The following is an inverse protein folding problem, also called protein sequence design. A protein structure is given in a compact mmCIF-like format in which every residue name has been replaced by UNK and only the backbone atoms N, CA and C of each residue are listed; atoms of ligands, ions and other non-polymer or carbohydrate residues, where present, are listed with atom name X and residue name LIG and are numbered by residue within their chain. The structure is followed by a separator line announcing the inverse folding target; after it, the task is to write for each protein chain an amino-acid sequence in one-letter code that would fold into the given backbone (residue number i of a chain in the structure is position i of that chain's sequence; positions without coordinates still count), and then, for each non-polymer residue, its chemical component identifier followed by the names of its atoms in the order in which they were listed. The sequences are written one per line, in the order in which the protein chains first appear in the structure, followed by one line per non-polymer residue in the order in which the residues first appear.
data_IF_674861693730
#
_entry.id   IF_674861693730
#
_cell.length_a   1.000
_cell.length_b   1.000
_cell.length_c   1.000
_cell.angle_alpha   90.00
_cell.angle_beta   90.00
_cell.angle_gamma   90.00
#
_symmetry.space_group_name_H-M   'P 1'
#
loop_
_entity.id
_entity.type
_entity.pdbx_description
1 polymer ?
#
# COMPACT_ATOMS: atom_id res chain seq x y z
N UNK A 1 -32.51 5.42 -2.13
CA UNK A 1 -31.10 6.08 -2.03
C UNK A 1 -30.55 5.53 -3.58
N UNK A 2 -29.49 6.51 -4.27
CA UNK A 2 -28.74 5.77 -5.48
C UNK A 2 -27.50 5.80 -5.19
N UNK A 3 -26.59 4.85 -5.94
CA UNK A 3 -25.21 5.33 -6.57
C UNK A 3 -25.69 5.70 -8.06
N UNK A 4 -24.56 6.56 -7.95
CA UNK A 4 -24.41 7.36 -9.59
C UNK A 4 -23.24 6.59 -9.76
N UNK A 5 -23.21 6.70 -11.25
CA UNK A 5 -22.62 5.89 -12.04
C UNK A 5 -22.06 6.65 -13.33
N UNK A 6 -20.91 6.93 -13.84
CA UNK A 6 -20.64 7.40 -15.16
C UNK A 6 -19.73 6.26 -16.36
N UNK A 7 -20.37 5.53 -16.76
CA UNK A 7 -20.39 4.54 -17.65
C UNK A 7 -19.35 4.96 -19.30
N UNK A 8 -18.03 4.63 -19.02
CA UNK A 8 -17.77 4.89 -20.62
C UNK A 8 -17.75 6.64 -21.03
N UNK A 9 -18.16 7.28 -20.01
CA UNK A 9 -17.97 8.96 -20.54
C UNK A 9 -19.66 9.20 -20.49
N UNK A 10 -20.62 8.24 -20.43
CA UNK A 10 -21.98 7.87 -21.52
C UNK A 10 -22.95 8.73 -21.00
N UNK A 11 -22.25 9.74 -19.50
CA UNK A 11 -23.20 10.52 -18.08
C UNK A 11 -23.47 9.65 -17.00
N UNK A 12 -24.25 10.41 -16.11
CA UNK A 12 -24.78 10.07 -14.81
C UNK A 12 -26.09 9.53 -14.65
N UNK A 13 -25.67 7.95 -14.79
CA UNK A 13 -26.78 6.95 -14.15
C UNK A 13 -27.17 6.71 -12.49
N UNK A 14 -28.32 7.24 -12.22
CA UNK A 14 -29.22 6.83 -11.06
C UNK A 14 -29.07 5.34 -10.65
N UNK A 15 -28.45 4.78 -9.84
CA UNK A 15 -29.16 2.91 -9.67
C UNK A 15 -29.19 3.17 -8.48
N UNK A 16 -30.85 2.65 -8.35
CA UNK A 16 -31.57 2.71 -7.22
C UNK A 16 -31.00 1.42 -6.30
N UNK A 17 -31.12 1.41 -4.88
CA UNK A 17 -30.26 0.83 -3.89
C UNK A 17 -31.18 0.50 -3.52
N UNK A 18 -32.75 0.30 -3.54
CA UNK A 18 -34.27 0.26 -3.10
C UNK A 18 -35.18 -0.53 -3.54
N UNK A 19 -34.68 -0.91 -5.50
CA UNK A 19 -35.42 -1.24 -6.15
C UNK A 19 -37.39 -0.85 -6.16
N UNK A 20 -37.19 0.37 -6.46
CA UNK A 20 -38.04 1.38 -6.53
C UNK A 20 -38.85 1.04 -7.87
N UNK A 21 -39.61 0.75 -8.05
CA UNK A 21 -40.33 0.61 -9.37
C UNK A 21 -40.39 1.59 -10.45
N UNK A 22 -39.45 1.47 -11.38
CA UNK A 22 -39.54 2.66 -12.39
C UNK A 22 -37.78 2.92 -12.93
N UNK A 23 -36.77 2.35 -11.70
CA UNK A 23 -35.73 2.74 -11.77
C UNK A 23 -35.07 2.00 -12.02
N UNK A 24 -33.36 2.28 -12.49
CA UNK A 24 -32.60 0.51 -12.48
C UNK A 24 -32.03 0.09 -11.36
N UNK A 25 -32.47 -0.80 -10.95
CA UNK A 25 -31.61 -1.06 -9.84
C UNK A 25 -30.22 -1.58 -9.63
N UNK A 26 -29.13 -1.05 -8.69
CA UNK A 26 -28.36 -1.69 -8.26
C UNK A 26 -27.93 -3.03 -8.23
N UNK A 27 -28.97 -3.80 -7.28
CA UNK A 27 -28.44 -4.85 -6.86
C UNK A 27 -28.75 -5.87 -8.03
N UNK A 28 -28.06 -6.33 -8.64
CA UNK A 28 -27.93 -7.47 -9.66
C UNK A 28 -27.41 -7.36 -10.84
N UNK A 29 -27.32 -5.61 -10.67
CA UNK A 29 -26.85 -5.20 -12.18
C UNK A 29 -25.51 -5.69 -12.92
N UNK A 30 -25.24 -6.13 -14.56
CA UNK A 30 -24.57 -6.20 -14.83
C UNK A 30 -24.09 -4.46 -15.47
N UNK A 31 -23.21 -4.21 -15.16
CA UNK A 31 -22.40 -2.80 -15.68
C UNK A 31 -21.51 -2.82 -16.59
N UNK A 32 -21.61 -4.03 -17.41
CA UNK A 32 -21.21 -4.41 -18.70
C UNK A 32 -19.19 -4.61 -18.66
N UNK A 33 -18.79 -5.00 -20.07
CA UNK A 33 -17.38 -5.31 -20.17
C UNK A 33 -16.86 -4.58 -20.39
N UNK A 34 -15.31 -4.51 -19.52
CA UNK A 34 -14.42 -3.56 -20.14
C UNK A 34 -13.05 -4.23 -21.25
N UNK A 35 -12.70 -3.48 -21.70
CA UNK A 35 -11.17 -3.75 -22.21
C UNK A 35 -10.21 -2.90 -21.65
N UNK A 36 -9.17 -3.85 -20.97
CA UNK A 36 -8.14 -3.46 -20.01
C UNK A 36 -7.12 -2.23 -21.55
N UNK A 37 -6.89 -1.56 -21.78
CA UNK A 37 -6.27 -0.27 -22.57
C UNK A 37 -7.04 0.27 -23.75
N UNK A 38 -8.15 0.16 -23.33
CA UNK A 38 -9.19 0.58 -24.63
C UNK A 38 -9.62 1.89 -24.05
N UNK A 39 -9.54 2.71 -23.08
CA UNK A 39 -9.85 3.83 -22.73
C UNK A 39 -11.33 3.84 -21.78
N UNK A 40 -11.51 2.16 -21.78
CA UNK A 40 -13.13 2.26 -20.60
C UNK A 40 -13.02 3.25 -19.32
N UNK A 41 -14.14 2.99 -19.02
CA UNK A 41 -14.29 4.07 -17.25
C UNK A 41 -15.58 3.32 -16.67
N UNK A 42 -15.22 3.19 -15.81
CA UNK A 42 -16.53 2.37 -14.86
C UNK A 42 -16.16 3.69 -13.56
N UNK A 43 -17.19 5.02 -13.51
CA UNK A 43 -16.23 6.15 -12.44
C UNK A 43 -17.76 6.40 -11.35
N UNK A 44 -17.36 5.70 -10.42
CA UNK A 44 -18.00 6.63 -9.18
C UNK A 44 -18.24 8.09 -8.99
N UNK A 45 -19.17 8.66 -9.61
CA UNK A 45 -19.76 9.81 -10.36
C UNK A 45 -20.34 10.23 -8.94
N UNK A 46 -20.95 9.41 -7.76
CA UNK A 46 -21.36 10.20 -6.28
C UNK A 46 -22.58 9.22 -6.55
N UNK A 47 -23.44 9.70 -5.45
CA UNK A 47 -24.72 9.41 -5.11
C UNK A 47 -25.62 10.00 -4.51
N UNK A 48 -27.15 9.85 -4.16
CA UNK A 48 -28.02 10.60 -3.65
C UNK A 48 -29.22 9.63 -2.48
N UNK A 49 -29.23 10.35 -1.29
CA UNK A 49 -29.97 10.07 -0.37
C UNK A 49 -31.20 10.92 -0.48
N UNK A 50 -32.77 10.15 -0.14
CA UNK A 50 -33.42 11.12 0.20
C UNK A 50 -33.82 10.65 1.29
N UNK A 51 -34.30 11.45 2.45
CA UNK A 51 -33.87 10.79 3.94
C UNK A 51 -35.67 12.09 4.51
N UNK A 52 -36.24 10.89 5.14
CA UNK A 52 -37.05 11.12 6.15
C UNK A 52 -36.74 12.37 7.41
N UNK A 53 -37.40 13.23 7.19
CA UNK A 53 -36.97 14.03 8.72
C UNK A 53 -37.84 14.67 9.26
N UNK A 54 -37.75 14.85 10.66
CA UNK A 54 -39.17 14.94 11.61
C UNK A 54 -38.42 16.00 12.94
N UNK A 55 -39.06 17.38 12.86
CA UNK A 55 -38.66 18.20 14.46
C UNK A 55 -38.46 17.16 15.75
N UNK A 56 -37.72 17.19 16.36
CA UNK A 56 -36.35 17.73 16.52
C UNK A 56 -35.55 17.16 16.15
N UNK A 57 -35.61 15.97 14.86
CA UNK A 57 -34.36 15.26 14.01
C UNK A 57 -33.88 15.88 13.01
N UNK A 58 -32.28 16.53 12.74
CA UNK A 58 -31.77 16.66 12.03
C UNK A 58 -30.84 15.81 11.34
N UNK A 59 -30.72 15.64 9.50
CA UNK A 59 -29.92 15.06 9.38
C UNK A 59 -28.13 16.11 9.10
N UNK A 60 -27.31 15.50 9.88
CA UNK A 60 -26.24 16.33 9.74
C UNK A 60 -25.39 15.73 8.88
N UNK A 61 -24.83 14.35 7.96
CA UNK A 61 -24.14 14.36 6.97
C UNK A 61 -24.93 13.11 6.13
N UNK A 62 -24.17 12.95 4.69
CA UNK A 62 -24.62 11.41 4.05
C UNK A 62 -23.25 11.41 3.73
N UNK A 63 -23.06 9.97 3.21
CA UNK A 63 -22.07 9.09 2.60
C UNK A 63 -22.52 8.15 1.52
N UNK A 64 -21.89 7.84 0.42
CA UNK A 64 -21.77 6.79 -0.30
C UNK A 64 -20.99 6.02 -0.24
N UNK A 65 -20.92 4.45 0.20
CA UNK A 65 -19.58 4.13 0.68
C UNK A 65 -19.75 2.82 -0.32
N UNK A 66 -18.22 2.30 -0.78
CA UNK A 66 -18.06 1.65 -2.17
C UNK A 66 -16.82 0.22 -2.34
N UNK A 67 -16.77 -0.36 -2.31
CA UNK A 67 -15.60 -1.22 -2.87
C UNK A 67 -15.84 -2.04 -4.11
N UNK A 68 -14.56 -2.72 -4.73
CA UNK A 68 -14.44 -3.19 -5.39
C UNK A 68 -13.96 -4.67 -5.22
N UNK A 69 -14.28 -6.17 -5.51
CA UNK A 69 -13.80 -7.25 -5.17
C UNK A 69 -13.89 -8.31 -6.19
N UNK A 70 -13.00 -9.51 -6.57
CA UNK A 70 -12.74 -10.40 -7.30
C UNK A 70 -13.15 -11.80 -6.56
N UNK A 71 -14.14 -13.03 -6.60
CA UNK A 71 -13.84 -14.06 -5.96
C UNK A 71 -15.18 -14.16 -4.49
N UNK A 72 -14.06 -13.39 -3.88
CA UNK A 72 -14.92 -13.58 -2.08
C UNK A 72 -14.98 -11.60 -1.90
N UNK A 73 -15.70 -11.22 -0.51
CA UNK A 73 -15.94 -9.73 -0.33
C UNK A 73 -14.65 -9.67 0.17
N UNK A 74 -14.01 -8.50 -0.16
CA UNK A 74 -12.54 -8.34 0.42
C UNK A 74 -12.10 -6.48 0.44
N UNK A 75 -11.34 -6.11 1.31
CA UNK A 75 -10.92 -5.15 1.00
C UNK A 75 -11.54 -3.91 1.68
N UNK A 76 -11.22 -2.54 2.51
CA UNK A 76 -11.84 -1.67 2.79
C UNK A 76 -12.93 -0.53 2.20
N UNK A 77 -13.72 -0.43 2.42
CA UNK A 77 -14.58 0.58 1.50
C UNK A 77 -14.44 2.37 1.90
N UNK A 78 -14.11 2.89 0.17
CA UNK A 78 -13.90 3.85 0.23
C UNK A 78 -15.31 4.70 0.24
N UNK A 79 -15.29 6.02 0.28
CA UNK A 79 -16.33 6.63 0.25
C UNK A 79 -16.38 8.25 -0.49
N UNK A 80 -17.58 8.46 -1.20
CA UNK A 80 -17.94 9.95 -1.58
C UNK A 80 -19.02 10.41 -0.73
N UNK A 81 -18.68 11.44 0.11
CA UNK A 81 -19.64 12.72 1.08
C UNK A 81 -20.82 13.26 -0.08
N UNK A 82 -22.10 13.39 0.36
CA UNK A 82 -23.26 13.30 -0.09
C UNK A 82 -23.56 14.81 0.65
N UNK A 83 -23.43 15.74 0.07
CA UNK A 83 -23.57 17.44 0.45
C UNK A 83 -25.29 17.44 0.63
N UNK A 84 -25.31 18.40 1.28
CA UNK A 84 -27.12 18.67 1.30
C UNK A 84 -27.37 19.66 0.19
N UNK A 85 -28.26 19.28 -0.43
CA UNK A 85 -28.98 19.62 -1.78
C UNK A 85 -29.77 20.51 -1.63
N UNK A 86 -31.01 20.14 -0.72
CA UNK A 86 -32.32 20.72 -0.87
C UNK A 86 -33.41 19.87 -0.10
N UNK A 87 -34.41 20.41 0.28
CA UNK A 87 -35.46 20.01 1.04
C UNK A 87 -36.89 19.70 -0.16
N UNK A 88 -37.64 18.78 0.27
CA UNK A 88 -37.98 17.68 -0.71
C UNK A 88 -39.55 18.26 -0.50
N UNK A 89 -40.04 18.89 0.29
CA UNK A 89 -41.52 19.45 0.28
C UNK A 89 -42.53 18.63 1.24
N UNK A 90 -41.55 17.51 1.43
CA UNK A 90 -42.68 16.22 1.78
C UNK A 90 -42.32 15.54 3.11
N UNK A 91 -42.70 14.63 3.91
CA UNK A 91 -42.70 14.10 4.91
C UNK A 91 -43.17 14.81 6.12
N UNK A 92 -42.65 14.72 7.52
CA UNK A 92 -42.95 15.73 8.53
C UNK A 92 -42.79 16.92 8.59
N UNK A 93 -43.52 17.97 8.03
CA UNK A 93 -44.14 19.45 8.27
C UNK A 93 -43.31 19.69 7.08
N UNK A 94 -42.93 18.83 6.13
CA UNK A 94 -42.33 19.22 4.59
C UNK A 94 -40.92 19.28 4.64
N UNK A 95 -40.42 18.50 5.40
CA UNK A 95 -38.85 18.89 6.23
C UNK A 95 -38.01 17.68 5.74
N UNK A 96 -38.48 16.63 4.85
CA UNK A 96 -37.72 15.29 3.87
C UNK A 96 -36.56 16.34 3.34
N UNK A 97 -35.17 15.48 2.89
CA UNK A 97 -34.29 16.25 2.29
C UNK A 97 -33.73 15.41 1.66
N UNK A 98 -33.01 15.93 0.28
CA UNK A 98 -31.91 15.76 -0.61
C UNK A 98 -30.55 15.66 -0.45
N UNK A 99 -30.05 15.14 -0.01
CA UNK A 99 -28.00 14.74 -0.03
C UNK A 99 -27.92 14.19 -1.19
N UNK A 100 -26.82 15.04 -2.07
CA UNK A 100 -26.40 14.24 -3.62
C UNK A 100 -25.23 14.93 -3.68
N UNK A 101 -24.45 14.21 -4.28
CA UNK A 101 -22.92 14.51 -4.87
C UNK A 101 -22.75 13.73 -6.14
N UNK A 102 -22.40 14.44 -7.15
CA UNK A 102 -22.42 14.03 -8.90
C UNK A 102 -21.04 14.08 -9.35
N UNK A 103 -19.84 14.90 -8.31
CA UNK A 103 -18.90 15.42 -9.23
C UNK A 103 -17.56 14.33 -8.46
N UNK A 104 -18.01 13.43 -8.26
CA UNK A 104 -16.86 11.92 -8.36
C UNK A 104 -16.26 11.65 -9.10
N UNK A 105 -15.19 11.31 -9.60
CA UNK A 105 -14.20 10.83 -10.39
C UNK A 105 -13.10 9.82 -10.24
N UNK A 106 -13.95 8.78 -9.09
CA UNK A 106 -12.62 7.61 -9.36
C UNK A 106 -13.11 6.59 -10.11
N UNK A 107 -12.46 6.18 -11.01
CA UNK A 107 -12.47 5.27 -11.92
C UNK A 107 -11.95 3.95 -10.99
N UNK A 108 -12.99 2.77 -10.85
CA UNK A 108 -13.00 1.62 -10.40
C UNK A 108 -12.30 0.48 -11.30
N UNK A 109 -12.16 0.81 -12.29
CA UNK A 109 -11.36 -0.02 -13.09
C UNK A 109 -9.63 0.11 -12.90
N UNK A 110 -9.71 0.90 -12.68
CA UNK A 110 -7.93 1.82 -12.44
C UNK A 110 -7.44 0.30 -11.23
N UNK A 111 -6.44 -0.15 -12.39
CA UNK A 111 -5.30 -1.28 -11.68
C UNK A 111 -5.94 -2.53 -11.67
N UNK A 112 -7.09 -2.81 -12.10
CA UNK A 112 -7.68 -4.15 -12.01
C UNK A 112 -7.35 -4.69 -12.63
N UNK A 113 -6.63 -6.43 -13.17
CA UNK A 113 -6.35 -7.19 -14.03
C UNK A 113 -7.90 -7.75 -14.65
N UNK A 114 -7.33 -8.25 -15.51
CA UNK A 114 -8.57 -8.78 -16.23
C UNK A 114 -9.21 -9.85 -15.10
N UNK A 115 -10.14 -10.10 -15.20
CA UNK A 115 -11.56 -10.65 -14.62
C UNK A 115 -12.98 -10.40 -14.28
N UNK A 116 -13.47 -11.27 -13.09
CA UNK A 116 -14.54 -10.87 -13.03
C UNK A 116 -14.84 -9.84 -11.70
N UNK A 117 -15.54 -9.11 -11.60
CA UNK A 117 -15.13 -8.22 -10.83
C UNK A 117 -17.07 -7.95 -10.02
N UNK A 118 -17.34 -7.43 -8.52
CA UNK A 118 -18.59 -7.09 -7.75
C UNK A 118 -17.58 -5.62 -7.12
N UNK A 119 -19.06 -4.78 -7.63
CA UNK A 119 -19.09 -3.29 -7.37
C UNK A 119 -20.32 -3.57 -6.04
N UNK A 120 -19.41 -3.50 -5.06
CA UNK A 120 -20.33 -3.37 -3.44
C UNK A 120 -21.06 -1.93 -2.84
N UNK A 121 -22.03 -1.52 -2.51
CA UNK A 121 -22.18 -0.10 -2.39
C UNK A 121 -23.18 -0.27 -0.98
N UNK A 122 -23.02 0.94 -0.48
CA UNK A 122 -24.09 1.26 0.44
C UNK A 122 -24.33 2.34 0.92
N UNK A 123 -25.14 3.66 1.42
CA UNK A 123 -25.09 4.44 2.02
C UNK A 123 -25.13 4.68 3.00
N UNK A 124 -25.14 5.85 3.69
CA UNK A 124 -25.32 6.70 5.60
C UNK A 124 -26.27 7.72 5.31
N UNK A 125 -26.52 7.95 6.44
CA UNK A 125 -26.94 9.14 6.96
C UNK A 125 -26.66 9.39 8.13
N UNK A 126 -26.57 10.07 8.92
CA UNK A 126 -26.10 10.47 10.28
C UNK A 126 -27.12 11.63 10.56
N UNK A 127 -27.83 11.72 12.43
CA UNK A 127 -28.61 12.31 12.74
C UNK A 127 -28.02 12.80 13.53
N UNK A 128 -29.06 14.02 14.26
CA UNK A 128 -28.98 14.53 15.29
C UNK A 128 -30.28 15.21 15.91
N UNK A 129 -30.38 15.62 17.22
CA UNK A 129 -31.53 16.39 18.05
C UNK A 129 -32.24 15.45 17.86
N UNK A 130 -32.73 14.26 17.77
CA UNK A 130 -33.72 13.61 18.15
C UNK A 130 -32.79 12.21 19.11
N UNK A 131 -31.76 12.11 19.04
CA UNK A 131 -30.39 11.55 20.01
C UNK A 131 -29.67 11.45 18.59
N UNK A 132 -28.01 10.60 18.48
CA UNK A 132 -27.49 10.84 17.50
C UNK A 132 -27.27 9.49 16.93
N UNK A 133 -26.95 9.02 15.86
CA UNK A 133 -26.80 7.33 14.94
C UNK A 133 -26.89 7.98 13.35
N UNK A 134 -26.47 7.06 13.18
CA UNK A 134 -26.20 6.27 12.10
C UNK A 134 -27.09 5.52 11.14
N UNK A 135 -27.87 6.27 10.32
CA UNK A 135 -28.94 5.39 9.05
C UNK A 135 -28.19 4.74 8.28
N UNK A 136 -28.18 3.13 7.81
CA UNK A 136 -27.69 2.59 6.70
C UNK A 136 -29.45 1.99 5.76
N UNK A 137 -28.59 2.57 4.41
CA UNK A 137 -29.18 1.73 3.12
C UNK A 137 -28.12 0.48 2.73
N UNK A 138 -28.11 -0.41 3.67
CA UNK A 138 -27.59 -1.58 3.23
C UNK A 138 -27.29 -3.30 3.16
N UNK A 139 -29.16 -3.30 2.45
CA UNK A 139 -29.94 -4.17 2.37
C UNK A 139 -29.63 -5.32 3.15
N UNK A 140 -29.89 -4.92 4.24
CA UNK A 140 -30.76 -5.76 5.76
C UNK A 140 -28.73 -6.31 5.75
N UNK A 141 -28.13 -5.38 5.57
CA UNK A 141 -26.27 -5.89 6.08
C UNK A 141 -25.60 -6.52 5.41
N UNK A 142 -26.43 -7.13 3.77
CA UNK A 142 -25.53 -7.36 2.74
C UNK A 142 -24.97 -6.85 1.73
N UNK A 143 -25.41 -5.51 1.75
CA UNK A 143 -24.89 -4.33 1.08
C UNK A 143 -25.46 -4.69 -0.76
N UNK A 144 -25.66 -3.40 -0.97
CA UNK A 144 -26.22 -3.76 -2.58
C UNK A 144 -24.76 -4.40 -3.79
N UNK A 145 -25.15 -5.03 -4.35
CA UNK A 145 -24.04 -5.39 -5.65
C UNK A 145 -24.23 -5.57 -7.06
N UNK A 146 -23.06 -4.99 -7.80
CA UNK A 146 -23.51 -5.10 -9.28
C UNK A 146 -22.48 -5.87 -9.70
N UNK A 147 -22.29 -6.29 -10.63
CA UNK A 147 -21.26 -7.04 -11.50
C UNK A 147 -20.59 -6.71 -12.71
N UNK A 148 -19.33 -6.36 -13.03
CA UNK A 148 -18.19 -6.08 -14.12
C UNK A 148 -17.50 -7.16 -14.52
N UNK A 149 -17.47 -7.35 -16.03
CA UNK A 149 -15.96 -8.19 -16.56
C UNK A 149 -14.93 -7.51 -16.79
N UNK A 150 -13.78 -7.61 -16.73
CA UNK A 150 -12.54 -7.02 -17.82
C UNK A 150 -11.98 -7.81 -18.43
N UNK A 151 -11.53 -7.83 -19.76
CA UNK A 151 -11.29 -8.27 -20.46
C UNK A 151 -9.93 -8.09 -20.89
N UNK A 152 -8.73 -8.80 -21.38
CA UNK A 152 -7.59 -8.21 -22.18
C UNK A 152 -7.94 -8.33 -24.10
N UNK A 153 -7.47 -7.32 -24.19
CA UNK A 153 -7.24 -6.87 -25.71
C UNK A 153 -6.99 -8.38 -26.38
N UNK A 154 -7.99 -8.30 -27.08
CA UNK A 154 -8.01 -9.32 -28.50
C UNK A 154 -6.25 -9.29 -29.27
N UNK A 155 -4.99 -9.83 -29.42
CA UNK A 155 -4.05 -10.82 -29.97
C UNK A 155 -4.23 -10.83 -31.52
N UNK A 156 -4.21 -9.85 -32.42
CA UNK A 156 -4.48 -10.39 -33.82
C UNK A 156 -2.78 -10.68 -34.25
N UNK A 157 -2.52 -12.00 -34.83
CA UNK A 157 -1.46 -12.12 -35.54
C UNK A 157 -1.37 -12.13 -37.37
N UNK A 158 -0.92 -11.35 -37.54
CA UNK A 158 -0.87 -11.35 -39.46
C UNK A 158 0.32 -11.74 -39.86
N UNK A 159 0.34 -12.20 -40.96
CA UNK A 159 1.62 -13.17 -41.66
C UNK A 159 1.56 -13.03 -43.46
N UNK A 160 2.82 -12.34 -43.37
CA UNK A 160 2.72 -11.81 -44.88
C UNK A 160 4.57 -12.85 -45.26
N UNK A 161 4.50 -13.45 -46.08
CA UNK A 161 5.40 -14.16 -46.80
C UNK A 161 5.91 -14.16 -48.31
N UNK A 162 7.18 -14.01 -48.72
CA UNK A 162 7.43 -14.49 -49.99
C UNK A 162 8.09 -15.51 -49.99
N UNK A 163 8.01 -16.51 -51.09
CA UNK A 163 7.88 -17.76 -51.38
C UNK A 163 9.87 -17.64 -51.85
N UNK A 164 10.27 -18.71 -51.09
CA UNK A 164 11.37 -19.65 -51.63
C UNK A 164 11.62 -19.55 -53.26
N UNK A 165 12.30 -19.18 -54.10
CA UNK A 165 12.88 -19.42 -55.59
C UNK A 165 13.94 -20.45 -55.93
N UNK A 166 13.49 -21.45 -55.64
CA UNK A 166 14.67 -22.49 -56.37
C UNK A 166 15.81 -22.35 -57.05
N UNK A 167 15.99 -21.00 -57.68
CA UNK A 167 16.28 -20.68 -58.88
C UNK A 167 17.76 -20.03 -58.67
N UNK A 168 19.03 -20.45 -58.94
CA UNK A 168 20.54 -20.04 -58.89
C UNK A 168 20.83 -19.63 -57.48
N UNK A 169 20.48 -20.43 -56.46
CA UNK A 169 21.54 -20.40 -55.55
C UNK A 169 21.02 -19.11 -54.03
N UNK A 170 20.38 -18.65 -54.39
CA UNK A 170 19.96 -17.25 -53.56
C UNK A 170 18.89 -18.55 -52.11
N UNK A 171 19.05 -17.78 -51.17
CA UNK A 171 18.24 -17.93 -50.26
C UNK A 171 16.96 -16.14 -50.42
N UNK A 172 16.15 -16.60 -50.97
CA UNK A 172 15.39 -14.86 -51.00
C UNK A 172 14.10 -15.38 -50.85
N UNK A 173 13.58 -16.58 -49.81
CA UNK A 173 12.08 -16.27 -48.85
C UNK A 173 12.55 -15.50 -47.70
N UNK A 174 11.03 -14.81 -47.34
CA UNK A 174 11.38 -14.11 -46.30
C UNK A 174 9.85 -14.16 -45.44
N UNK A 175 9.75 -14.27 -44.42
CA UNK A 175 8.58 -14.61 -43.56
C UNK A 175 8.45 -12.98 -42.95
N UNK A 176 7.37 -12.69 -42.72
CA UNK A 176 7.46 -10.64 -41.78
C UNK A 176 5.87 -11.36 -41.17
N UNK A 177 5.64 -11.57 -39.79
CA UNK A 177 4.90 -11.80 -38.77
C UNK A 177 4.84 -9.98 -37.79
N UNK A 178 3.30 -9.42 -38.15
CA UNK A 178 3.01 -8.37 -37.32
C UNK A 178 1.93 -9.18 -36.32
N UNK A 179 2.39 -8.60 -35.14
CA UNK A 179 1.33 -8.49 -34.39
C UNK A 179 0.79 -7.75 -33.63
N UNK A 180 -0.72 -7.13 -33.32
CA UNK A 180 -1.09 -6.10 -33.32
C UNK A 180 -2.11 -6.67 -32.28
N UNK A 181 -3.21 -5.31 -31.68
CA UNK A 181 -3.69 -5.87 -30.26
C UNK A 181 -2.71 -6.12 -29.13
N UNK A 182 -3.51 -6.61 -28.37
CA UNK A 182 -3.17 -6.86 -26.94
C UNK A 182 -2.66 -5.35 -26.20
N UNK A 183 -2.68 -5.71 -24.53
CA UNK A 183 -1.80 -4.73 -23.94
C UNK A 183 -0.80 -5.15 -23.44
N UNK A 184 0.52 -4.92 -23.37
CA UNK A 184 1.72 -5.98 -22.52
C UNK A 184 0.74 -5.95 -20.87
N UNK A 185 0.87 -6.99 -20.84
CA UNK A 185 0.32 -7.43 -19.37
C UNK A 185 1.52 -6.97 -18.32
N UNK A 186 0.90 -5.57 -17.79
CA UNK A 186 1.42 -4.45 -16.76
C UNK A 186 1.53 -4.78 -15.53
N UNK A 187 1.05 -6.49 -14.77
CA UNK A 187 1.73 -6.33 -13.63
C UNK A 187 3.29 -6.08 -13.61
N UNK A 188 3.79 -4.98 -12.74
CA UNK A 188 4.78 -4.44 -12.00
C UNK A 188 5.47 -6.09 -12.19
N UNK A 189 6.72 -6.08 -12.53
CA UNK A 189 7.47 -7.20 -11.74
C UNK A 189 8.34 -6.73 -10.47
N UNK A 190 7.94 -7.91 -9.61
CA UNK A 190 8.32 -7.13 -8.27
C UNK A 190 9.59 -8.17 -7.51
N UNK A 191 10.31 -7.53 -6.69
CA UNK A 191 11.65 -8.80 -6.11
C UNK A 191 10.76 -8.30 -4.43
N UNK A 192 10.88 -9.17 -3.90
CA UNK A 192 10.39 -8.82 -2.54
C UNK A 192 11.32 -9.85 -1.58
N UNK A 193 11.94 -8.93 -0.33
CA UNK A 193 12.43 -8.73 0.42
C UNK A 193 11.87 -8.89 1.98
N UNK A 194 11.58 -10.03 3.27
CA UNK A 194 10.96 -9.83 4.49
C UNK A 194 11.63 -10.33 5.38
N UNK A 195 11.58 -9.51 6.35
CA UNK A 195 12.84 -9.96 7.85
C UNK A 195 11.93 -9.64 9.20
N UNK A 196 11.42 -10.04 9.92
CA UNK A 196 10.57 -10.25 10.79
C UNK A 196 11.55 -10.13 11.99
N UNK A 197 13.01 -10.39 12.53
CA UNK A 197 13.72 -10.66 13.46
C UNK A 197 13.88 -11.83 14.13
N UNK A 198 13.04 -12.80 13.86
CA UNK A 198 12.67 -13.78 15.33
C UNK A 198 13.85 -14.70 14.85
N UNK A 199 14.58 -14.45 14.28
CA UNK A 199 15.82 -15.75 14.34
C UNK A 199 16.96 -14.92 14.93
N UNK A 200 17.06 -13.85 15.49
CA UNK A 200 17.95 -13.01 16.51
C UNK A 200 17.71 -14.15 17.77
N UNK A 201 18.64 -14.06 18.45
CA UNK A 201 18.80 -14.45 19.65
C UNK A 201 18.29 -13.70 20.68
N UNK A 202 17.10 -14.44 22.23
CA UNK A 202 16.43 -13.63 22.76
C UNK A 202 17.15 -13.87 24.61
N UNK A 203 18.22 -14.31 24.21
CA UNK A 203 19.48 -14.42 25.79
C UNK A 203 20.58 -13.96 25.28
N UNK A 204 21.35 -13.63 25.91
CA UNK A 204 22.74 -13.06 26.13
C UNK A 204 22.99 -11.86 25.68
N UNK A 205 24.17 -11.00 26.44
CA UNK A 205 25.22 -10.26 25.90
C UNK A 205 26.13 -10.14 25.66
N UNK A 206 26.81 -9.63 24.30
CA UNK A 206 27.58 -9.63 23.31
C UNK A 206 27.51 -10.80 22.64
N UNK A 207 26.04 -11.52 22.14
CA UNK A 207 26.09 -11.93 20.86
C UNK A 207 27.03 -11.93 19.82
N UNK A 208 27.42 -12.97 19.04
CA UNK A 208 28.01 -12.50 17.63
C UNK A 208 27.33 -12.10 16.50
N UNK A 209 27.99 -11.18 15.93
CA UNK A 209 27.07 -10.27 14.83
C UNK A 209 27.88 -10.65 13.73
N UNK A 210 27.93 -11.23 12.61
CA UNK A 210 28.55 -11.40 11.31
C UNK A 210 27.74 -10.81 10.33
N UNK A 211 28.46 -10.01 9.71
CA UNK A 211 27.80 -9.30 8.34
C UNK A 211 27.41 -10.40 7.47
N UNK A 212 25.76 -10.36 6.67
CA UNK A 212 25.17 -11.10 6.15
C UNK A 212 25.12 -12.34 6.06
N UNK A 213 25.56 -12.54 7.30
CA UNK A 213 25.40 -14.28 8.26
C UNK A 213 24.62 -14.22 8.93
N UNK A 214 24.45 -13.35 10.37
CA UNK A 214 23.79 -13.33 11.88
C UNK A 214 22.20 -13.43 10.81
N UNK A 215 21.88 -12.34 9.87
CA UNK A 215 20.48 -11.95 9.27
C UNK A 215 20.90 -12.07 7.31
N UNK A 216 20.77 -12.89 6.91
CA UNK A 216 20.88 -12.56 5.63
C UNK A 216 20.73 -11.53 4.81
N UNK A 217 21.88 -10.76 4.33
CA UNK A 217 21.34 -9.61 3.57
C UNK A 217 22.05 -8.27 4.43
N UNK A 218 21.82 -8.42 5.77
CA UNK A 218 22.04 -7.22 6.66
C UNK A 218 23.75 -7.47 7.28
N UNK A 219 24.06 -5.71 8.06
CA UNK A 219 25.20 -5.32 8.14
C UNK A 219 24.50 -4.36 9.36
N UNK A 220 25.86 -4.30 10.11
CA UNK A 220 26.21 -3.28 11.43
C UNK A 220 27.41 -2.86 11.66
N UNK A 221 27.78 -1.54 11.87
CA UNK A 221 28.64 -1.10 12.72
C UNK A 221 29.28 -1.99 13.69
N UNK A 222 28.41 -3.02 14.34
CA UNK A 222 28.86 -3.83 15.54
C UNK A 222 29.10 -4.70 15.60
N UNK A 223 30.48 -5.51 16.14
CA UNK A 223 30.53 -6.92 15.87
C UNK A 223 29.37 -7.87 16.51
N UNK A 224 28.89 -7.17 17.88
CA UNK A 224 27.71 -7.87 18.58
C UNK A 224 26.66 -7.09 18.61
N UNK A 225 25.81 -7.86 19.37
CA UNK A 225 24.54 -7.38 19.75
C UNK A 225 24.12 -7.85 21.38
N UNK A 226 23.08 -7.30 21.66
CA UNK A 226 22.87 -7.79 22.85
C UNK A 226 21.37 -8.28 23.22
N UNK A 227 20.35 -9.34 24.09
CA UNK A 227 19.34 -9.71 23.71
C UNK A 227 18.56 -8.81 25.28
N UNK A 228 17.70 -8.28 24.67
CA UNK A 228 17.15 -7.03 25.97
C UNK A 228 16.03 -6.65 25.82
N UNK A 229 15.18 -6.48 26.64
CA UNK A 229 13.68 -6.06 27.01
C UNK A 229 13.65 -4.55 27.33
N UNK A 230 14.62 -3.58 26.85
CA UNK A 230 14.75 -2.43 26.92
C UNK A 230 14.81 -1.50 28.49
N UNK A 231 15.08 -3.02 29.36
CA UNK A 231 15.32 -2.35 30.78
C UNK A 231 16.72 -1.92 31.13
N UNK A 232 17.72 -2.37 30.41
CA UNK A 232 18.92 -1.57 30.44
C UNK A 232 19.58 -0.30 30.11
N UNK A 233 20.40 0.71 30.03
CA UNK A 233 20.70 1.96 29.22
C UNK A 233 21.91 1.78 28.68
N UNK A 234 22.35 0.27 28.71
CA UNK A 234 23.64 0.50 27.39
C UNK A 234 23.82 0.51 26.24
N UNK A 235 24.46 1.19 26.07
CA UNK A 235 24.99 1.38 24.48
C UNK A 235 24.97 0.03 24.13
N UNK A 236 24.05 -0.27 22.68
CA UNK A 236 24.76 -1.45 22.02
C UNK A 236 23.37 -1.18 20.86
N UNK A 237 23.72 -2.34 19.47
CA UNK A 237 22.41 -3.01 18.65
C UNK A 237 22.12 -4.12 19.71
N UNK A 238 20.88 -4.08 19.79
CA UNK A 238 19.90 -5.15 20.31
C UNK A 238 18.99 -5.82 19.58
N UNK A 239 18.96 -7.21 20.14
CA UNK A 239 17.69 -8.08 19.51
C UNK A 239 16.39 -7.56 21.07
N UNK A 240 15.58 -6.91 20.67
CA UNK A 240 14.55 -6.42 21.56
C UNK A 240 13.41 -7.30 21.50
N UNK A 241 12.69 -7.32 22.53
CA UNK A 241 11.59 -8.34 22.61
C UNK A 241 11.14 -8.75 24.23
N UNK A 242 10.01 -8.54 24.56
CA UNK A 242 9.23 -9.48 25.75
C UNK A 242 10.23 -10.23 26.78
N UNK A 243 10.29 -10.60 27.77
CA UNK A 243 11.21 -11.95 28.44
C UNK A 243 10.60 -13.27 28.15
N UNK A 244 11.28 -13.51 27.77
CA UNK A 244 11.50 -14.81 26.89
C UNK A 244 10.76 -15.35 25.90
N UNK A 245 9.85 -14.18 25.17
CA UNK A 245 9.82 -14.09 24.11
C UNK A 245 10.48 -14.80 22.39
N UNK A 246 9.82 -15.06 21.60
CA UNK A 246 10.56 -15.56 20.09
C UNK A 246 10.50 -14.81 19.20
N UNK A 247 9.39 -13.82 19.41
CA UNK A 247 9.27 -12.36 18.54
C UNK A 247 10.55 -11.42 19.25
N UNK A 248 11.22 -10.75 18.27
CA UNK A 248 12.13 -9.94 18.38
C UNK A 248 12.33 -8.72 17.35
N UNK A 249 12.82 -7.73 17.58
CA UNK A 249 12.66 -7.13 16.87
C UNK A 249 14.65 -6.36 17.11
N UNK A 250 15.25 -5.84 15.56
CA UNK A 250 16.29 -5.46 15.48
C UNK A 250 16.14 -4.00 15.91
N UNK A 251 17.51 -3.44 16.74
CA UNK A 251 17.12 -2.17 17.55
C UNK A 251 18.68 -1.60 17.80
N UNK A 252 18.62 -0.71 18.33
CA UNK A 252 19.40 0.02 19.16
C UNK A 252 19.16 0.74 20.89
N UNK A 253 20.72 1.54 21.53
CA UNK A 253 19.92 2.54 22.19
C UNK A 253 21.86 2.88 22.13
N UNK A 254 21.56 4.18 21.23
CA UNK A 254 23.12 5.12 21.21
C UNK A 254 23.46 5.55 22.91
N UNK A 255 24.83 5.40 22.96
CA UNK A 255 25.15 6.01 24.06
C UNK A 255 26.67 6.71 23.67
N UNK A 256 27.38 8.27 24.56
CA UNK A 256 28.80 8.45 24.28
C UNK A 256 29.21 7.31 24.46
N UNK A 257 29.43 6.76 24.92
CA UNK A 257 30.45 5.40 24.83
C UNK A 257 30.67 4.31 23.16
N UNK A 258 29.13 4.56 22.83
CA UNK A 258 29.02 3.55 21.61
C UNK A 258 29.19 4.33 20.19
N UNK A 259 28.89 6.01 20.39
CA UNK A 259 28.61 6.98 19.69
C UNK A 259 27.42 6.15 18.59
N UNK A 260 27.15 6.80 17.16
CA UNK A 260 25.96 6.57 16.37
C UNK A 260 26.06 4.92 16.20
N UNK A 261 25.40 4.38 16.06
CA UNK A 261 24.53 3.02 15.58
C UNK A 261 24.16 2.88 14.16
N UNK A 262 24.19 2.01 13.50
CA UNK A 262 23.95 1.43 12.35
C UNK A 262 23.95 0.27 11.93
N UNK A 263 22.74 -0.08 11.65
CA UNK A 263 22.06 -1.43 10.89
C UNK A 263 21.95 -1.52 9.74
N UNK A 264 21.35 -2.57 8.62
CA UNK A 264 20.60 -2.31 7.64
C UNK A 264 20.58 -3.36 6.65
N UNK A 265 20.71 -3.14 5.43
CA UNK A 265 20.12 -4.56 4.81
C UNK A 265 20.25 -4.16 3.17
N UNK A 266 21.19 -4.74 2.75
CA UNK A 266 21.60 -5.02 0.98
C UNK A 266 20.73 -5.56 0.32
N UNK A 267 19.89 -5.08 -0.72
CA UNK A 267 18.79 -5.82 -1.40
C UNK A 267 19.52 -5.58 -2.70
N UNK A 268 20.07 -6.62 -3.52
CA UNK A 268 20.27 -7.00 -4.77
C UNK A 268 19.66 -6.96 -6.04
N UNK A 269 19.33 -6.11 -6.85
CA UNK A 269 18.17 -6.43 -8.29
C UNK A 269 18.53 -7.89 -8.71
N UNK A 270 18.21 -8.81 -8.64
CA UNK A 270 18.77 -10.07 -9.02
C UNK A 270 17.69 -10.29 -10.13
N UNK A 271 16.72 -9.40 -10.48
CA UNK A 271 16.09 -9.51 -12.16
C UNK A 271 16.82 -8.84 -13.00
N UNK A 272 16.23 -9.25 -14.34
CA UNK A 272 16.78 -8.98 -15.80
C UNK A 272 16.66 -7.71 -15.72
N UNK A 273 15.83 -6.78 -15.94
CA UNK A 273 15.52 -5.66 -15.59
C UNK A 273 15.40 -4.71 -14.59
N UNK A 274 15.28 -3.05 -14.90
CA UNK A 274 15.89 -2.15 -14.31
C UNK A 274 14.68 -2.09 -12.78
N UNK A 275 14.74 -2.05 -12.01
CA UNK A 275 14.03 -1.80 -10.72
C UNK A 275 13.93 0.11 -11.10
N UNK A 276 12.77 0.85 -11.15
CA UNK A 276 12.13 2.13 -11.15
C UNK A 276 12.14 2.91 -9.72
N UNK A 277 11.62 1.99 -9.03
CA UNK A 277 11.43 2.22 -7.46
C UNK A 277 11.57 1.19 -6.57
N UNK A 278 11.82 1.99 -5.36
CA UNK A 278 11.43 0.76 -4.15
C UNK A 278 10.86 0.97 -2.99
N UNK A 279 9.59 0.33 -3.11
CA UNK A 279 8.37 0.50 -1.83
C UNK A 279 9.07 -0.38 -0.59
N UNK A 280 8.86 0.33 0.65
CA UNK A 280 9.74 -0.16 1.87
C UNK A 280 8.15 0.64 3.26
N UNK A 281 8.07 -1.00 3.58
CA UNK A 281 7.06 -0.74 5.36
C UNK A 281 7.88 -1.39 6.34
N UNK A 282 7.69 -1.02 7.66
CA UNK A 282 8.27 -1.44 8.31
C UNK A 282 7.16 -1.03 9.67
N UNK A 283 7.88 -1.68 10.60
CA UNK A 283 7.10 -1.45 12.30
C UNK A 283 8.25 -0.65 13.28
N UNK A 284 8.38 0.65 13.21
CA UNK A 284 9.02 1.51 14.17
C UNK A 284 8.67 0.93 15.74
N UNK A 285 9.63 0.88 16.79
CA UNK A 285 9.10 0.71 17.75
C UNK A 285 10.11 0.69 19.08
N UNK A 286 9.27 1.81 19.86
CA UNK A 286 10.05 1.68 21.19
C UNK A 286 10.33 1.08 22.32
N UNK A 287 11.68 0.59 22.77
CA UNK A 287 11.79 -0.54 23.85
C UNK A 287 12.23 0.47 24.87
N UNK A 288 13.06 1.38 24.76
CA UNK A 288 13.30 2.15 26.07
C UNK A 288 12.68 3.68 26.01
N UNK A 289 12.04 4.34 27.17
CA UNK A 289 12.76 5.69 27.18
C UNK A 289 13.75 5.97 28.51
N UNK A 290 14.79 6.79 27.42
CA UNK A 290 15.98 6.61 28.70
C UNK A 290 15.60 8.14 29.61
N UNK A 291 14.46 9.03 29.99
CA UNK A 291 14.31 9.73 30.22
C UNK A 291 15.02 11.24 30.30
N UNK A 292 14.84 11.36 28.74
CA UNK A 292 15.10 12.94 28.09
C UNK A 292 13.69 12.99 27.56
N UNK A 293 12.96 14.17 27.78
CA UNK A 293 11.96 14.92 27.40
C UNK A 293 11.89 15.24 25.84
N UNK A 294 12.87 15.36 25.26
CA UNK A 294 13.51 15.63 23.99
C UNK A 294 12.77 14.30 23.21
N UNK A 295 11.89 14.39 22.40
CA UNK A 295 12.09 13.54 21.35
C UNK A 295 12.96 12.72 20.37
N UNK A 296 13.49 11.92 20.63
CA UNK A 296 14.73 11.27 19.73
C UNK A 296 13.98 10.35 18.39
N UNK A 297 14.68 10.15 17.00
CA UNK A 297 14.18 9.56 16.10
C UNK A 297 15.11 8.47 15.49
N UNK A 298 14.79 7.39 15.02
CA UNK A 298 15.67 6.55 14.50
C UNK A 298 15.70 6.90 13.13
N UNK A 299 16.81 7.72 11.95
CA UNK A 299 16.65 8.12 11.07
C UNK A 299 17.05 6.82 10.03
N UNK A 300 16.57 7.18 8.85
CA UNK A 300 16.24 6.13 7.85
C UNK A 300 16.89 6.88 6.37
N UNK A 301 18.28 5.78 6.01
CA UNK A 301 18.98 6.26 4.95
C UNK A 301 18.89 5.45 3.92
N UNK A 302 19.33 5.54 2.65
CA UNK A 302 19.29 4.42 1.71
C UNK A 302 20.67 5.11 1.12
N UNK A 303 21.29 4.29 0.02
CA UNK A 303 22.21 4.46 -0.85
C UNK A 303 22.65 3.47 -1.95
N UNK A 304 22.48 3.51 -3.06
CA UNK A 304 23.15 3.00 -4.58
C UNK A 304 23.95 2.27 -4.41
N UNK A 305 24.58 1.39 -4.46
CA UNK A 305 26.24 0.08 -4.80
C UNK A 305 26.54 1.05 -3.75
N UNK A 306 26.49 1.10 -2.34
CA UNK A 306 27.18 1.49 -1.17
C UNK A 306 28.44 0.55 -1.03
N UNK A 307 29.86 0.57 -0.58
CA UNK A 307 30.53 -0.20 0.08
C UNK A 307 30.80 -0.97 0.79
N UNK A 308 29.66 -0.34 2.00
CA UNK A 308 29.69 -0.74 3.42
C UNK A 308 28.40 0.00 4.42
N UNK A 309 27.81 -0.50 5.49
CA UNK A 309 27.05 0.13 6.12
C UNK A 309 27.20 1.87 6.63
N UNK A 310 28.68 1.87 7.01
CA UNK A 310 28.90 3.38 7.10
C UNK A 310 29.97 4.43 6.30
N UNK A 311 30.21 3.57 4.80
CA UNK A 311 30.98 4.80 3.93
C UNK A 311 29.80 4.53 2.54
N UNK A 312 30.54 6.12 2.58
CA UNK A 312 29.64 6.41 1.23
C UNK A 312 28.88 7.96 1.29
N UNK A 313 28.48 7.99 0.48
CA UNK A 313 26.89 9.33 0.62
C UNK A 313 25.74 9.15 0.82
N UNK A 314 24.85 8.98 1.97
CA UNK A 314 23.56 8.40 2.18
C UNK A 314 22.88 9.67 2.53
N UNK A 315 21.79 9.15 1.41
CA UNK A 315 20.82 10.04 1.17
C UNK A 315 19.41 9.66 2.61
N UNK A 316 19.48 10.85 2.70
CA UNK A 316 18.46 10.91 4.40
C UNK A 316 16.81 11.10 3.39
N UNK A 317 15.89 10.12 4.25
CA UNK A 317 14.41 10.27 3.65
C UNK A 317 13.39 9.94 5.31
N UNK A 318 13.72 11.44 5.36
CA UNK A 318 12.51 11.59 6.85
C UNK A 318 11.09 11.03 6.61
N UNK A 319 10.86 10.59 5.96
CA UNK A 319 9.30 9.51 5.30
C UNK A 319 9.71 8.53 6.24
N UNK A 320 10.51 8.07 6.29
CA UNK A 320 10.72 6.90 6.99
C UNK A 320 11.48 6.63 8.43
N UNK A 321 11.74 7.94 8.73
CA UNK A 321 12.15 8.13 10.35
C UNK A 321 11.21 7.43 11.60
N UNK A 322 11.46 7.10 12.15
CA UNK A 322 10.67 6.45 13.34
C UNK A 322 11.17 7.19 14.44
N UNK A 323 10.08 8.30 14.98
CA UNK A 323 9.96 8.72 16.04
C UNK A 323 9.45 8.44 17.09
N UNK A 324 10.11 8.18 18.01
CA UNK A 324 9.57 7.56 19.35
C UNK A 324 8.41 8.57 19.81
N UNK A 325 7.27 7.71 20.10
CA UNK A 325 6.28 7.97 20.91
C UNK A 325 6.42 8.52 22.38
N UNK A 326 7.07 8.03 22.98
CA UNK A 326 7.39 8.27 24.23
C UNK A 326 8.89 9.02 24.48
N UNK A 327 8.44 10.12 25.44
CA UNK A 327 9.66 11.33 25.42
C UNK A 327 9.30 12.06 27.38
N UNK A 328 9.49 11.34 28.02
CA UNK A 328 9.17 11.88 29.45
C UNK A 328 10.72 11.75 30.42
N UNK A 329 10.36 12.69 30.97
CA UNK A 329 11.84 12.61 32.44
C UNK A 329 12.38 11.07 33.33
N UNK A 330 11.09 10.18 33.18
CA UNK A 330 11.14 9.07 33.92
C UNK A 330 11.60 7.83 32.84
N UNK A 331 12.82 7.56 33.27
CA UNK A 331 13.58 6.65 32.30
C UNK A 331 13.16 5.41 32.89
N UNK A 332 12.83 4.91 31.11
CA UNK A 332 11.74 2.56 31.52
C UNK A 332 11.98 2.17 30.77
N UNK A 333 11.89 0.57 31.09
CA UNK A 333 11.40 -0.35 30.20
C UNK A 333 10.15 0.58 29.23
N UNK A 334 10.37 -0.08 28.09
CA UNK A 334 8.74 -0.05 27.52
C UNK A 334 8.06 -1.59 26.53
N UNK A 335 7.58 -1.76 26.41
CA UNK A 335 7.05 -2.88 25.83
C UNK A 335 6.81 -2.43 24.12
N UNK A 336 7.90 -2.47 22.87
CA UNK A 336 7.48 -2.24 21.59
C UNK A 336 6.33 -2.37 20.92
N UNK A 337 6.08 -3.64 21.69
CA UNK A 337 4.66 -4.13 21.05
C UNK A 337 3.56 -3.71 21.13
N UNK A 338 3.33 -2.90 22.29
CA UNK A 338 2.51 -2.12 22.52
C UNK A 338 1.95 -0.88 21.42
N UNK A 339 0.69 -1.10 20.66
CA UNK A 339 0.41 0.29 20.08
C UNK A 339 0.30 1.81 20.38
N UNK A 340 0.87 1.91 21.61
CA UNK A 340 1.45 3.41 22.03
C UNK A 340 2.53 3.58 22.03
N UNK A 341 3.58 2.15 22.05
CA UNK A 341 5.20 2.59 21.39
C UNK A 341 5.44 2.14 20.47
N UNK A 342 4.58 1.71 19.31
CA UNK A 342 5.00 1.96 17.63
C UNK A 342 4.66 2.17 17.06
N UNK A 343 4.78 2.38 15.51
CA UNK A 343 4.55 3.18 14.62
C UNK A 343 4.54 2.41 13.56
N UNK A 344 3.44 2.16 12.74
CA UNK A 344 4.07 1.22 11.12
C UNK A 344 4.18 3.00 10.32
N UNK A 345 4.97 2.16 9.81
CA UNK A 345 5.84 3.73 8.68
C UNK A 345 6.00 2.35 7.56
N UNK A 346 5.65 3.67 5.72
CA UNK A 346 5.24 3.02 4.82
C UNK A 346 5.37 4.22 3.27
N UNK A 347 6.61 3.99 2.44
CA UNK A 347 6.65 4.99 1.60
C UNK A 347 7.44 3.79 0.30
N UNK A 348 7.75 4.94 -0.41
CA UNK A 348 8.19 4.68 -1.52
C UNK A 348 9.12 5.49 -2.41
N UNK A 349 10.89 5.08 -2.81
CA UNK A 349 11.96 5.81 -2.95
C UNK A 349 11.50 5.44 -4.36
N UNK A 350 11.45 6.56 -5.25
CA UNK A 350 12.12 6.93 -7.11
C UNK A 350 12.78 6.64 -7.17
N UNK A 351 13.85 5.94 -7.69
CA UNK A 351 15.42 5.25 -7.89
C UNK A 351 15.66 4.22 -9.02
N UNK A 352 16.35 4.60 -10.13
CA UNK A 352 17.07 3.50 -11.08
C UNK A 352 17.87 2.27 -10.41
N UNK A 353 17.35 1.06 -10.56
CA UNK A 353 18.49 0.04 -9.74
C UNK A 353 18.46 -0.89 -11.25
N UNK A 354 19.61 -0.77 -11.70
CA UNK A 354 20.19 -1.66 -12.89
C UNK A 354 20.04 -3.24 -12.19
N UNK A 355 19.87 -4.29 -13.29
CA UNK A 355 20.51 -6.18 -12.72
C UNK A 355 21.66 -5.92 -12.49
N UNK A 356 21.25 -6.24 -11.20
CA UNK A 356 23.16 -7.16 -10.91
C UNK A 356 22.92 -5.83 -9.30
N UNK A 357 22.99 -4.56 -9.61
CA UNK A 357 23.03 -3.33 -8.87
C UNK A 357 22.45 -3.38 -7.23
N UNK A 358 22.84 -2.97 -6.15
CA UNK A 358 22.12 -2.65 -5.09
C UNK A 358 21.43 -1.93 -4.55
N UNK A 359 20.68 -1.87 -3.41
CA UNK A 359 20.27 -0.94 -2.46
C UNK A 359 20.54 -0.90 -1.41
N UNK A 360 21.29 -0.08 -0.40
CA UNK A 360 21.14 -0.26 0.91
C UNK A 360 20.00 0.23 1.22
N UNK A 361 19.36 0.23 2.39
CA UNK A 361 18.83 0.63 3.32
C UNK A 361 19.12 0.39 4.57
N UNK A 362 19.11 1.65 5.39
CA UNK A 362 20.00 1.69 7.36
C UNK A 362 18.97 2.70 7.68
N UNK A 363 19.49 2.04 9.27
CA UNK A 363 18.69 2.76 10.08
C UNK A 363 20.03 3.52 10.87
N UNK A 364 20.06 4.75 11.08
CA UNK A 364 21.00 5.38 12.17
C UNK A 364 20.13 6.07 13.23
N UNK A 365 20.92 5.69 14.49
CA UNK A 365 20.31 5.60 15.80
C UNK A 365 21.70 6.99 16.33
N UNK A 366 21.46 8.24 16.31
CA UNK A 366 22.62 9.06 17.05
C UNK A 366 22.22 9.13 18.31
N UNK A 367 24.04 9.13 18.30
CA UNK A 367 24.20 9.70 19.99
C UNK A 367 23.68 11.18 20.29
N UNK A 368 22.70 10.81 20.70
CA UNK A 368 22.09 12.54 21.19
C UNK A 368 22.84 13.10 22.84
N UNK A 369 22.13 14.03 22.86
CA UNK A 369 22.74 14.98 24.24
C UNK A 369 21.41 14.22 25.23
N UNK A 370 22.37 13.76 26.50
CA UNK A 370 21.33 13.27 27.45
C UNK A 370 21.55 11.56 27.29
N UNK A 371 20.57 11.27 28.07
CA UNK A 371 20.08 9.88 27.43
C UNK A 371 19.79 9.56 26.59
N UNK A 372 20.12 8.60 26.14
CA UNK A 372 19.55 7.94 24.86
C UNK A 372 17.62 7.39 25.15
N UNK A 373 17.33 7.50 23.73
CA UNK A 373 15.87 6.42 24.01
C UNK A 373 16.37 5.07 23.06
N UNK A 374 15.71 3.63 23.46
CA UNK A 374 15.63 2.91 22.58
C UNK A 374 14.75 2.41 21.66
N UNK A 375 15.26 2.09 20.21
CA UNK A 375 14.43 1.94 19.36
C UNK A 375 14.87 0.71 18.55
N UNK A 376 13.68 -0.32 17.99
CA UNK A 376 14.05 -0.93 17.08
C UNK A 376 13.02 -1.09 15.51
N UNK A 377 13.53 -1.79 14.64
CA UNK A 377 12.72 -1.94 13.55
C UNK A 377 11.97 -3.62 13.33
N UNK A 378 10.94 -3.55 12.92
CA UNK A 378 10.04 -5.02 13.21
C UNK A 378 9.48 -5.30 12.20
N UNK A 379 9.43 -5.96 11.09
CA UNK A 379 8.28 -6.79 10.13
C UNK A 379 8.44 -6.03 9.10
N UNK A 380 9.93 -5.86 8.68
CA UNK A 380 10.65 -4.94 7.17
C UNK A 380 10.15 -6.23 6.26
N UNK A 381 9.24 -4.97 5.26
CA UNK A 381 8.88 -5.65 3.89
C UNK A 381 9.92 -4.67 2.98
N UNK A 382 10.13 -5.16 2.05
CA UNK A 382 11.01 -4.19 0.61
C UNK A 382 10.55 -4.48 -0.11
N UNK A 383 9.74 -3.80 -1.12
CA UNK A 383 9.68 -4.68 -2.76
C UNK A 383 10.22 -3.73 -3.81
N UNK A 384 11.23 -3.96 -4.54
CA UNK A 384 11.67 -3.56 -5.74
C UNK A 384 10.86 -3.95 -6.78
N UNK A 385 10.16 -2.34 -7.32
CA UNK A 385 9.17 -2.18 -8.60
C UNK A 385 9.97 -2.32 -10.26
N UNK A 386 9.77 -3.28 -10.91
CA UNK A 386 10.24 -3.11 -12.01
C UNK A 386 9.56 -2.44 -13.11
N UNK A 387 9.71 -1.80 -13.91
CA UNK A 387 9.65 -0.78 -14.98
C UNK A 387 8.94 -2.36 -15.94
N UNK A 388 7.84 -1.83 -16.62
CA UNK A 388 7.27 -3.31 -17.64
C UNK A 388 8.22 -3.39 -18.90
N UNK A 389 8.04 -5.12 -18.70
CA UNK A 389 8.83 -5.50 -19.94
C UNK A 389 7.73 -5.20 -21.43
N UNK A 390 8.02 -4.55 -21.81
CA UNK A 390 7.54 -4.59 -23.36
C UNK A 390 8.43 -5.68 -23.73
N UNK A 391 7.92 -6.84 -23.78
CA UNK A 391 8.81 -8.25 -24.65
C UNK A 391 8.38 -7.47 -26.32
N UNK A 392 9.58 -7.18 -26.88
CA UNK A 392 9.38 -7.39 -28.43
C UNK A 392 10.08 -8.25 -29.09
N UNK A 393 8.45 -9.51 -28.97
CA UNK A 393 9.53 -10.64 -29.65
C UNK A 393 10.14 -10.22 -30.94
N UNK A 394 11.63 -10.56 -30.52
CA UNK A 394 12.53 -10.67 -31.47
C UNK A 394 12.43 -12.06 -32.38
N UNK A 395 11.49 -11.52 -33.46
CA UNK A 395 11.19 -12.17 -34.35
C UNK A 395 13.04 -12.41 -34.92
N UNK A 396 13.29 -13.85 -35.09
CA UNK A 396 14.85 -14.40 -35.74
C UNK A 396 14.42 -14.28 -37.23
N UNK A 397 15.21 -13.67 -38.00
CA UNK A 397 15.08 -14.07 -39.12
C UNK A 397 16.35 -14.99 -39.70
N UNK A 398 15.71 -16.42 -39.71
CA UNK A 398 16.69 -17.69 -40.33
C UNK A 398 16.92 -17.50 -41.78
#
# INVERSE_FOLDING_TARGET
SYAVLNINGAGNTFYDMQAITGNTDLQGANLGTFTIGAGNSLVIAGGENKTFKCSPCDITNGNLWYRVWSGSPSGSFSNVGLAYNSNLGTGCGGNDQKWQTLSGSTNVLTGLPAGSYTLEVYSTADYAGCGTGTHYSSNGGANYQATFTINCPVITVSESHVDATCVGGSNNGSIDISVSGGTPFTAPVTQNTAQDFNSLLNTGIGNIWTDNSTLSGWYSNKATYNAGTGSVNTGSVYSFGSTGSTERCLGSTASGGTGTLYYGVKITNSMAETATSVSISFTGEQWRNGGNVTAQKLEFDYQKNASSITLGTWTDFDALDFTGPIATATAGALDGNLPANKTALSNTITISILPGETIWLRWEDVDNSGNDHGFGVDDLSVTLIHGQMVQLLKIFHL
#
